data_IF_174158730679
#
_entry.id   IF_174158730679
#
_cell.length_a   1.000
_cell.length_b   1.000
_cell.length_c   1.000
_cell.angle_alpha   90.00
_cell.angle_beta   90.00
_cell.angle_gamma   90.00
#
_symmetry.space_group_name_H-M   'P 1'
#
loop_
_entity.id
_entity.type
_entity.pdbx_description
1 polymer ?
#
# COMPACT_ATOMS: atom_id res chain seq x y z
N UNK A 1 15.91 -45.40 -10.44
CA UNK A 1 16.81 -44.74 -10.56
C UNK A 1 18.03 -44.82 -11.60
N UNK A 2 18.05 -43.62 -11.91
CA UNK A 2 18.16 -43.95 -13.60
C UNK A 2 20.03 -44.23 -13.71
N UNK A 3 20.30 -45.04 -14.43
CA UNK A 3 21.73 -45.80 -14.86
C UNK A 3 22.61 -44.25 -14.99
N UNK A 4 23.08 -43.68 -14.26
CA UNK A 4 23.96 -42.56 -15.27
C UNK A 4 25.50 -42.64 -16.19
N UNK A 5 25.07 -42.42 -17.12
CA UNK A 5 26.49 -42.61 -18.19
C UNK A 5 27.66 -42.27 -18.18
N UNK A 6 28.96 -42.77 -17.96
CA UNK A 6 30.29 -42.79 -18.24
C UNK A 6 30.12 -40.96 -18.39
N UNK A 7 29.71 -40.58 -19.48
CA UNK A 7 29.85 -38.83 -20.05
C UNK A 7 29.27 -38.09 -18.95
N UNK A 8 28.06 -38.67 -18.27
CA UNK A 8 27.05 -37.42 -17.49
C UNK A 8 28.08 -37.63 -16.37
N UNK A 9 29.30 -38.36 -15.67
CA UNK A 9 29.79 -38.88 -14.14
C UNK A 9 31.05 -37.81 -14.83
N UNK A 10 31.67 -37.92 -16.18
CA UNK A 10 32.83 -36.87 -16.10
C UNK A 10 32.40 -35.68 -16.51
N UNK A 11 31.09 -35.39 -16.88
CA UNK A 11 30.88 -33.98 -16.79
C UNK A 11 30.83 -32.73 -15.60
N UNK A 12 29.90 -33.62 -14.88
CA UNK A 12 29.96 -33.25 -13.38
C UNK A 12 31.07 -33.24 -12.46
N UNK A 13 32.18 -34.59 -12.85
CA UNK A 13 33.60 -34.16 -12.36
C UNK A 13 34.25 -32.93 -12.95
N UNK A 14 33.97 -32.00 -14.23
CA UNK A 14 34.66 -31.31 -15.23
C UNK A 14 34.32 -29.96 -14.35
N UNK A 15 33.00 -30.50 -14.23
CA UNK A 15 32.69 -28.85 -13.40
C UNK A 15 32.49 -28.39 -12.09
N UNK A 16 32.48 -29.62 -11.30
CA UNK A 16 33.08 -29.87 -9.97
C UNK A 16 34.88 -29.38 -9.30
N UNK A 17 35.41 -29.81 -10.83
CA UNK A 17 36.70 -29.15 -10.54
C UNK A 17 37.15 -27.59 -10.81
N UNK A 18 36.12 -27.24 -11.72
CA UNK A 18 36.03 -25.96 -12.09
C UNK A 18 35.34 -24.71 -10.91
N UNK A 19 35.08 -25.30 -9.63
CA UNK A 19 34.08 -24.84 -9.11
C UNK A 19 32.59 -24.79 -9.35
N UNK A 20 32.15 -25.16 -10.23
CA UNK A 20 30.80 -25.07 -10.38
C UNK A 20 29.74 -25.90 -9.76
N UNK A 21 29.30 -25.88 -8.75
CA UNK A 21 28.89 -26.98 -7.85
C UNK A 21 26.81 -27.50 -8.70
N UNK A 22 26.83 -26.23 -9.53
CA UNK A 22 25.67 -26.56 -10.66
C UNK A 22 24.63 -28.02 -10.98
N UNK A 23 26.43 -28.79 -10.68
CA UNK A 23 25.49 -30.42 -11.10
C UNK A 23 26.38 -31.48 -10.09
N UNK A 24 26.36 -30.94 -8.64
CA UNK A 24 26.64 -31.72 -7.77
C UNK A 24 25.56 -32.52 -7.61
N UNK A 25 26.02 -33.66 -7.24
CA UNK A 25 25.10 -34.40 -6.36
C UNK A 25 24.17 -33.89 -4.56
N UNK A 26 23.56 -33.90 -4.58
CA UNK A 26 22.80 -33.40 -3.33
C UNK A 26 23.00 -34.08 -1.80
N UNK A 27 23.39 -35.49 -2.44
CA UNK A 27 23.62 -36.54 -1.40
C UNK A 27 25.04 -37.12 -0.60
N UNK A 28 26.34 -36.13 -1.59
CA UNK A 28 27.69 -36.23 -1.43
C UNK A 28 28.18 -35.21 -0.30
N UNK A 29 28.84 -35.99 0.39
CA UNK A 29 29.00 -34.66 1.63
C UNK A 29 30.66 -34.16 1.39
N UNK A 30 31.33 -34.61 0.35
CA UNK A 30 32.28 -33.99 0.00
C UNK A 30 32.11 -32.67 -0.60
N UNK A 31 31.23 -32.01 -0.71
CA UNK A 31 30.40 -30.99 -1.18
C UNK A 31 30.00 -29.46 -0.73
N UNK A 32 30.95 -28.60 0.23
CA UNK A 32 29.81 -27.58 1.10
C UNK A 32 29.66 -26.31 -0.30
N UNK A 33 28.54 -26.00 -0.14
CA UNK A 33 28.30 -24.84 -1.48
C UNK A 33 29.11 -23.44 -0.64
N UNK A 34 30.22 -22.85 -1.11
CA UNK A 34 30.28 -21.48 -0.82
C UNK A 34 28.61 -21.12 0.18
N UNK A 35 29.32 -20.52 1.46
CA UNK A 35 28.02 -19.77 1.93
C UNK A 35 27.30 -18.58 1.40
N UNK A 36 26.25 -19.20 0.32
CA UNK A 36 25.63 -17.58 -0.10
C UNK A 36 25.35 -16.49 0.00
N UNK A 37 25.34 -15.65 0.12
CA UNK A 37 25.87 -14.36 1.08
C UNK A 37 24.74 -13.57 0.67
N UNK A 38 23.40 -14.16 1.53
CA UNK A 38 22.42 -13.51 1.86
C UNK A 38 22.59 -11.83 2.50
N UNK A 39 22.18 -10.89 1.69
CA UNK A 39 22.85 -10.09 2.53
C UNK A 39 21.11 -9.68 3.31
N UNK A 40 22.06 -9.60 4.12
CA UNK A 40 21.41 -9.16 5.68
C UNK A 40 20.37 -8.25 5.45
N UNK A 41 19.15 -8.46 5.17
CA UNK A 41 18.08 -6.84 5.85
C UNK A 41 18.74 -6.09 6.81
N UNK A 42 19.24 -5.11 6.63
CA UNK A 42 19.34 -4.34 7.76
C UNK A 42 18.28 -3.93 8.68
N UNK A 43 18.20 -4.85 9.70
CA UNK A 43 17.22 -4.66 10.98
C UNK A 43 17.67 -3.23 11.35
N UNK A 44 16.81 -2.48 11.19
CA UNK A 44 17.03 -1.41 12.23
C UNK A 44 17.96 0.00 11.96
N UNK A 45 17.74 0.72 11.19
CA UNK A 45 18.54 2.08 11.35
C UNK A 45 18.52 2.36 12.76
N UNK A 46 20.18 2.03 13.27
CA UNK A 46 19.94 2.42 14.79
C UNK A 46 20.40 3.96 14.71
N UNK A 47 19.67 4.75 15.65
CA UNK A 47 19.15 6.09 15.50
C UNK A 47 20.30 7.16 15.67
N UNK A 48 20.14 8.28 15.12
CA UNK A 48 19.99 9.97 16.16
C UNK A 48 19.59 10.77 15.19
N UNK A 49 19.86 10.37 14.15
CA UNK A 49 19.71 11.57 13.06
C UNK A 49 18.66 10.76 12.35
N UNK A 50 17.70 12.15 12.14
CA UNK A 50 16.31 11.69 11.55
C UNK A 50 16.57 11.56 9.93
N UNK A 51 15.64 10.47 9.26
CA UNK A 51 16.13 10.13 8.12
C UNK A 51 16.10 11.34 7.32
N UNK A 52 16.98 11.23 6.53
CA UNK A 52 16.22 12.24 5.45
C UNK A 52 15.46 12.29 4.12
N UNK A 53 14.92 13.28 3.85
CA UNK A 53 13.65 13.03 2.85
C UNK A 53 14.23 12.42 1.60
N UNK A 54 13.33 11.88 0.99
CA UNK A 54 13.33 11.21 -0.28
C UNK A 54 13.62 11.73 -1.36
N UNK A 55 14.80 11.70 -2.51
CA UNK A 55 14.49 12.53 -3.72
C UNK A 55 13.34 12.61 -4.64
N UNK A 56 13.31 14.09 -4.59
CA UNK A 56 11.87 13.83 -5.91
C UNK A 56 10.54 14.29 -5.36
N UNK A 57 10.48 14.27 -4.03
CA UNK A 57 9.61 14.87 -3.42
C UNK A 57 9.53 16.92 -3.63
N UNK A 58 8.07 16.78 -3.56
CA UNK A 58 7.32 18.46 -3.54
C UNK A 58 7.22 18.71 -2.56
N UNK A 59 7.06 19.92 -2.22
CA UNK A 59 6.52 20.89 -1.08
C UNK A 59 5.95 20.24 -0.13
N UNK A 60 4.54 19.43 -0.56
CA UNK A 60 3.51 18.91 0.46
C UNK A 60 4.21 17.73 0.67
N UNK A 61 4.46 16.83 -0.12
CA UNK A 61 5.21 15.64 0.56
C UNK A 61 6.59 15.68 1.20
N UNK A 62 7.26 16.64 0.93
CA UNK A 62 8.87 16.77 1.69
C UNK A 62 8.15 17.56 3.66
N UNK A 63 7.15 18.43 3.11
CA UNK A 63 6.47 19.10 4.40
C UNK A 63 5.96 17.54 5.39
N UNK A 64 4.98 16.49 4.60
CA UNK A 64 4.80 15.33 5.12
C UNK A 64 5.76 14.67 5.90
N UNK A 65 6.48 14.27 5.23
CA UNK A 65 7.69 13.51 5.43
C UNK A 65 7.92 14.03 6.92
N UNK A 66 8.85 15.51 6.91
CA UNK A 66 9.36 16.02 7.75
C UNK A 66 8.48 16.31 8.78
N UNK A 67 7.24 16.38 8.95
CA UNK A 67 6.30 16.36 10.29
C UNK A 67 6.24 15.03 10.66
N UNK A 68 6.16 14.06 10.06
CA UNK A 68 6.53 12.39 10.20
C UNK A 68 7.39 12.18 10.53
N UNK A 69 8.03 12.39 10.28
CA UNK A 69 9.89 11.71 11.10
C UNK A 69 9.83 12.22 12.53
N UNK A 70 10.08 13.63 12.28
CA UNK A 70 9.52 14.44 13.62
C UNK A 70 8.97 13.94 14.85
N UNK A 71 7.95 13.55 14.50
CA UNK A 71 6.30 12.86 15.76
C UNK A 71 7.11 11.44 15.92
N UNK A 72 7.35 10.65 14.93
CA UNK A 72 7.82 9.40 15.02
C UNK A 72 9.18 9.28 14.98
N UNK A 73 10.20 9.43 15.81
CA UNK A 73 11.79 9.26 15.83
C UNK A 73 11.72 7.32 15.39
N UNK A 74 12.63 7.01 15.16
CA UNK A 74 12.66 5.44 15.01
C UNK A 74 12.01 4.90 14.58
N UNK A 75 11.56 5.16 13.13
CA UNK A 75 10.90 4.49 12.52
C UNK A 75 11.51 3.12 11.72
N UNK A 76 10.65 1.75 11.88
CA UNK A 76 11.16 0.58 11.22
C UNK A 76 11.29 1.15 9.86
N UNK A 77 12.00 0.41 8.76
CA UNK A 77 12.50 0.34 7.58
C UNK A 77 10.75 0.35 6.02
N UNK A 78 10.03 -0.88 6.85
CA UNK A 78 8.61 -1.13 6.36
C UNK A 78 7.79 0.49 6.05
N UNK A 79 7.94 0.98 7.96
CA UNK A 79 7.20 2.28 7.75
C UNK A 79 7.79 3.38 7.43
N UNK A 80 8.92 3.38 6.90
CA UNK A 80 9.86 4.45 5.91
C UNK A 80 9.22 4.75 4.41
N UNK A 81 9.09 3.23 4.06
CA UNK A 81 8.48 2.64 2.66
C UNK A 81 7.58 3.50 2.32
N UNK A 82 6.65 3.18 3.30
CA UNK A 82 5.40 3.68 3.37
C UNK A 82 5.16 5.20 3.73
N UNK A 83 5.67 5.47 4.24
CA UNK A 83 5.80 7.53 4.55
C UNK A 83 6.07 7.52 2.99
N UNK A 84 7.01 6.99 2.60
CA UNK A 84 7.69 7.70 1.22
C UNK A 84 6.41 7.63 0.32
N UNK A 85 5.70 6.19 0.13
CA UNK A 85 4.37 6.53 -0.73
C UNK A 85 3.34 7.47 -0.91
N UNK A 86 3.16 7.33 0.70
CA UNK A 86 2.00 8.61 1.05
C UNK A 86 2.98 10.13 0.51
N UNK A 87 3.97 10.03 0.80
CA UNK A 87 4.33 11.17 0.39
C UNK A 87 3.91 11.72 -0.83
N UNK A 88 4.58 10.80 -1.59
CA UNK A 88 4.41 11.08 -3.63
C UNK A 88 3.10 10.66 -3.72
N UNK A 89 1.85 10.33 -3.13
CA UNK A 89 0.61 10.61 -3.05
C UNK A 89 0.03 11.84 -2.73
N UNK A 90 0.44 12.54 -1.72
CA UNK A 90 0.60 13.59 -1.24
C UNK A 90 0.60 15.07 -2.44
N UNK A 91 1.60 14.54 -3.02
CA UNK A 91 2.36 15.35 -4.60
C UNK A 91 1.13 15.49 -5.36
N UNK A 92 1.20 13.96 -5.76
CA UNK A 92 0.28 14.20 -6.90
C UNK A 92 -1.31 14.49 -6.53
N UNK A 93 -1.81 14.45 -5.50
CA UNK A 93 -3.26 15.12 -5.08
C UNK A 93 -2.71 16.84 -5.13
N UNK A 94 -1.89 17.35 -4.89
CA UNK A 94 -1.86 18.54 -5.33
C UNK A 94 -1.73 18.99 -6.51
N UNK A 95 -0.86 17.96 -7.44
CA UNK A 95 -1.20 18.40 -8.85
C UNK A 95 -2.28 18.01 -9.73
N UNK A 96 -3.66 17.10 -8.96
CA UNK A 96 -4.59 16.81 -9.18
C UNK A 96 -5.31 18.07 -9.06
N UNK A 97 -5.27 18.20 -7.74
CA UNK A 97 -5.99 20.06 -7.70
C UNK A 97 -5.77 20.77 -8.35
N UNK A 98 -4.51 21.00 -8.80
CA UNK A 98 -3.66 22.35 -9.56
C UNK A 98 -4.30 21.82 -11.10
N UNK A 99 -4.70 20.75 -11.19
CA UNK A 99 -5.72 20.67 -12.65
C UNK A 99 -6.97 20.77 -12.59
N UNK A 100 -7.60 20.29 -11.62
CA UNK A 100 -9.15 20.91 -11.31
C UNK A 100 -9.30 22.49 -11.29
N UNK A 101 -8.78 23.18 -10.37
CA UNK A 101 -8.58 24.38 -10.52
C UNK A 101 -8.29 25.02 -11.60
N UNK A 102 -7.55 24.35 -12.72
CA UNK A 102 -7.40 25.21 -13.90
C UNK A 102 -6.03 25.94 -13.91
N UNK A 103 -5.45 25.72 -12.94
CA UNK A 103 -3.50 26.41 -12.57
C UNK A 103 -2.72 25.02 -13.13
N UNK A 104 -2.73 24.10 -13.52
CA UNK A 104 -2.06 23.56 -14.82
C UNK A 104 -2.60 22.46 -15.63
N UNK A 105 -1.87 22.60 -16.83
CA UNK A 105 -2.72 22.63 -17.68
C UNK A 105 -3.15 20.88 -17.96
N UNK A 106 -4.27 20.02 -18.29
CA UNK A 106 -4.19 18.64 -18.99
C UNK A 106 -5.07 18.27 -20.11
N UNK A 107 -4.89 17.58 -21.12
CA UNK A 107 -5.61 16.88 -21.61
C UNK A 107 -7.17 17.17 -21.41
N UNK A 108 -7.97 18.07 -21.68
CA UNK A 108 -9.23 18.07 -21.57
C UNK A 108 -9.63 17.51 -23.44
N UNK A 109 -10.87 16.74 -23.41
CA UNK A 109 -11.51 16.74 -24.56
C UNK A 109 -12.75 17.66 -24.52
N UNK A 110 -12.48 18.35 -25.53
CA UNK A 110 -13.44 19.03 -25.84
C UNK A 110 -14.73 18.07 -26.30
N UNK A 111 -15.85 17.90 -25.84
CA UNK A 111 -17.01 17.33 -26.71
C UNK A 111 -18.08 18.24 -26.85
N UNK A 112 -18.41 18.63 -27.92
CA UNK A 112 -19.23 19.07 -29.03
C UNK A 112 -20.46 18.76 -29.04
N UNK A 113 -21.42 18.73 -28.15
CA UNK A 113 -22.99 18.93 -28.01
C UNK A 113 -23.24 18.56 -30.36
N UNK A 114 -23.83 17.00 -30.40
CA UNK A 114 -24.50 17.56 -31.76
C UNK A 114 -25.34 18.69 -32.01
N UNK A 115 -24.94 19.11 -33.10
CA UNK A 115 -25.55 20.30 -33.75
C UNK A 115 -24.85 21.94 -32.77
N UNK A 116 -25.64 22.76 -33.10
CA UNK A 116 -25.14 24.22 -32.63
C UNK A 116 -24.89 24.21 -31.05
N UNK A 117 -24.88 23.42 -30.25
CA UNK A 117 -24.77 23.18 -28.82
C UNK A 117 -23.66 23.72 -27.95
N UNK A 118 -23.68 23.92 -26.68
CA UNK A 118 -22.40 24.17 -26.34
C UNK A 118 -21.38 23.50 -25.67
N UNK A 119 -20.03 24.06 -25.97
CA UNK A 119 -18.75 23.10 -25.95
C UNK A 119 -18.61 22.57 -24.72
N UNK A 120 -19.02 21.19 -24.47
CA UNK A 120 -18.61 20.29 -22.91
C UNK A 120 -17.12 20.67 -22.49
N UNK A 121 -16.72 21.19 -21.73
CA UNK A 121 -15.13 20.62 -21.28
C UNK A 121 -15.39 19.71 -20.50
N UNK A 122 -14.78 18.48 -20.79
CA UNK A 122 -14.97 17.33 -20.19
C UNK A 122 -13.60 16.91 -19.97
N UNK A 123 -13.55 16.72 -18.42
CA UNK A 123 -12.44 16.47 -17.46
C UNK A 123 -12.44 15.03 -17.05
N UNK A 124 -12.43 14.18 -17.83
CA UNK A 124 -12.91 12.54 -17.55
C UNK A 124 -11.73 11.73 -16.69
N UNK A 125 -12.30 11.53 -16.03
CA UNK A 125 -11.11 11.04 -14.68
C UNK A 125 -10.27 11.60 -13.98
N UNK A 126 -10.62 12.78 -14.13
CA UNK A 126 -8.92 13.71 -13.30
C UNK A 126 -9.77 13.63 -11.39
N UNK A 127 -11.07 13.89 -11.94
CA UNK A 127 -11.70 13.71 -10.32
C UNK A 127 -11.86 12.33 -9.68
N UNK A 128 -11.96 11.19 -10.34
CA UNK A 128 -12.13 10.29 -10.17
C UNK A 128 -10.61 9.69 -9.66
N UNK A 129 -9.62 9.83 -10.64
CA UNK A 129 -8.36 9.87 -9.79
C UNK A 129 -8.33 10.40 -8.44
N UNK A 130 -8.45 11.21 -8.67
CA UNK A 130 -8.22 12.48 -7.05
C UNK A 130 -8.88 12.03 -5.71
N UNK A 131 -10.08 11.43 -6.35
CA UNK A 131 -11.03 10.43 -4.63
C UNK A 131 -10.17 9.03 -4.81
N UNK A 132 -9.29 8.28 -5.77
CA UNK A 132 -8.52 7.01 -5.51
C UNK A 132 -7.66 7.78 -5.10
N UNK A 133 -7.07 8.78 -5.13
CA UNK A 133 -5.89 9.02 -4.72
C UNK A 133 -5.86 9.36 -2.96
N UNK A 134 -6.88 9.99 -2.78
CA UNK A 134 -7.36 10.03 -1.81
C UNK A 134 -7.54 9.49 -1.01
N UNK A 135 -8.50 8.31 -1.12
CA UNK A 135 -8.72 6.99 -0.41
C UNK A 135 -7.24 6.19 0.07
N UNK A 136 -6.02 6.27 -0.62
CA UNK A 136 -4.92 5.17 -0.75
C UNK A 136 -4.64 6.26 0.18
N UNK A 137 -4.48 7.11 0.28
CA UNK A 137 -3.53 8.34 1.20
C UNK A 137 -4.20 8.11 2.47
N UNK A 138 -5.30 8.24 2.65
CA UNK A 138 -5.90 7.82 4.28
C UNK A 138 -5.69 6.46 4.74
N UNK A 139 -5.98 5.46 3.44
CA UNK A 139 -5.47 3.98 4.10
C UNK A 139 -4.05 4.38 4.60
N UNK A 140 -2.97 4.66 3.80
CA UNK A 140 -1.50 4.81 4.05
C UNK A 140 -1.17 5.36 5.47
N UNK A 141 -1.98 6.33 5.84
CA UNK A 141 -1.81 7.05 7.06
C UNK A 141 -2.55 6.39 8.18
N UNK A 142 -3.38 5.98 8.14
CA UNK A 142 -4.08 4.98 8.81
C UNK A 142 -3.08 3.70 9.24
N UNK A 143 -2.25 3.14 8.26
CA UNK A 143 -1.63 2.01 8.40
C UNK A 143 -0.43 2.55 9.04
N UNK A 144 0.08 3.62 8.70
CA UNK A 144 1.35 4.17 9.81
C UNK A 144 0.56 4.47 11.53
N UNK A 145 -0.83 4.88 11.37
CA UNK A 145 -0.65 5.14 13.00
C UNK A 145 -1.06 3.38 13.58
N UNK A 146 -1.68 2.21 12.99
CA UNK A 146 -1.80 0.91 13.31
C UNK A 146 -1.16 0.53 14.25
N UNK A 147 0.41 0.66 13.83
CA UNK A 147 1.31 -0.26 14.79
C UNK A 147 1.48 0.60 16.38
N UNK A 148 0.94 1.43 16.40
CA UNK A 148 1.29 2.17 17.29
C UNK A 148 0.26 1.80 18.38
N UNK A 149 -0.94 1.50 18.24
CA UNK A 149 -2.20 0.86 19.08
C UNK A 149 -1.76 -0.33 19.49
N UNK A 150 -0.92 -0.53 21.17
CA UNK A 150 -1.23 -1.51 21.85
C UNK A 150 -2.03 -2.35 21.30
N UNK A 151 -1.88 -3.82 20.82
CA UNK A 151 -2.83 -4.66 20.52
C UNK A 151 -3.14 -5.08 22.25
N UNK A 152 -3.99 -5.24 22.74
CA UNK A 152 -4.48 -5.75 24.07
C UNK A 152 -4.02 -7.40 24.14
N UNK A 153 -3.68 -7.72 24.74
CA UNK A 153 -2.82 -9.07 24.93
C UNK A 153 -4.34 -9.35 24.82
N UNK A 154 -3.64 -11.11 23.71
CA UNK A 154 -5.76 -11.68 23.88
C UNK A 154 -6.52 -12.07 25.04
N UNK A 155 -7.42 -11.27 25.69
CA UNK A 155 -8.19 -11.32 26.84
C UNK A 155 -8.77 -12.99 26.64
N UNK A 156 -8.17 -13.90 27.15
CA UNK A 156 -8.33 -14.82 27.71
C UNK A 156 -10.15 -15.54 26.96
N UNK A 157 -10.36 -16.58 26.29
CA UNK A 157 -11.48 -17.00 25.45
C UNK A 157 -12.24 -17.16 26.72
N UNK A 158 -13.52 -16.05 26.94
CA UNK A 158 -14.41 -16.57 27.54
C UNK A 158 -14.95 -17.41 26.88
N UNK A 159 -14.65 -19.11 27.42
CA UNK A 159 -15.68 -19.88 27.04
C UNK A 159 -17.24 -19.30 27.15
N UNK A 160 -18.28 -19.64 26.13
CA UNK A 160 -19.84 -19.65 26.56
C UNK A 160 -20.72 -18.33 26.80
N UNK A 161 -20.52 -17.75 25.71
CA UNK A 161 -21.94 -17.16 25.59
C UNK A 161 -22.46 -16.56 24.19
N UNK A 162 -23.22 -17.52 23.60
CA UNK A 162 -23.80 -16.62 22.34
C UNK A 162 -24.32 -15.28 22.45
N UNK A 163 -24.30 -14.53 21.52
CA UNK A 163 -24.43 -13.24 21.77
C UNK A 163 -24.61 -12.79 19.89
N UNK A 164 -25.57 -14.00 19.07
CA UNK A 164 -26.08 -12.95 17.88
C UNK A 164 -25.38 -11.84 17.38
N UNK A 165 -24.22 -11.98 16.33
CA UNK A 165 -23.81 -11.09 15.46
C UNK A 165 -25.12 -10.57 14.04
N UNK A 166 -25.46 -9.24 14.64
CA UNK A 166 -26.38 -8.74 13.45
C UNK A 166 -26.11 -7.06 13.43
N UNK A 167 -25.34 -6.60 13.48
CA UNK A 167 -24.90 -5.08 13.46
C UNK A 167 -25.02 -4.60 12.58
N UNK A 168 -25.16 -4.89 10.96
CA UNK A 168 -24.80 -3.69 9.65
C UNK A 168 -26.33 -3.79 9.06
N UNK A 169 -27.29 -4.56 9.51
CA UNK A 169 -28.55 -4.20 8.92
C UNK A 169 -29.53 -3.40 9.41
N UNK A 170 -29.38 -2.89 11.01
CA UNK A 170 -30.30 -2.52 11.96
C UNK A 170 -30.47 -0.58 11.63
N UNK A 171 -28.93 -0.38 11.10
CA UNK A 171 -29.25 1.28 11.17
C UNK A 171 -29.87 2.19 9.75
N UNK A 172 -30.17 1.15 8.84
CA UNK A 172 -30.37 1.59 7.56
C UNK A 172 -31.76 1.40 8.02
N UNK A 173 -32.32 -0.21 7.96
CA UNK A 173 -33.71 -0.43 8.31
C UNK A 173 -34.55 0.90 9.23
N UNK A 174 -33.58 1.39 10.52
CA UNK A 174 -33.94 2.31 11.31
C UNK A 174 -34.32 3.45 10.88
N UNK A 175 -33.23 3.85 9.99
CA UNK A 175 -33.22 5.35 9.15
C UNK A 175 -34.45 4.89 8.47
N UNK A 176 -35.00 3.94 7.86
CA UNK A 176 -36.24 4.17 6.70
C UNK A 176 -37.47 4.32 7.04
N UNK A 177 -37.39 3.31 8.78
CA UNK A 177 -38.82 3.19 9.71
C UNK A 177 -38.88 5.38 9.84
N UNK A 178 -37.53 5.58 10.40
CA UNK A 178 -38.14 7.36 10.81
C UNK A 178 -38.47 8.24 9.55
N UNK A 179 -38.06 7.96 8.57
CA UNK A 179 -38.83 8.45 7.02
C UNK A 179 -39.78 8.42 6.77
N UNK A 180 -39.99 7.37 6.97
CA UNK A 180 -41.88 6.50 6.47
C UNK A 180 -42.80 7.42 8.18
N UNK A 181 -42.55 7.63 9.00
CA UNK A 181 -42.98 8.03 10.50
C UNK A 181 -43.53 9.60 10.21
N UNK A 182 -42.23 9.94 9.52
CA UNK A 182 -42.16 12.09 9.33
C UNK A 182 -42.88 12.41 7.97
N UNK A 183 -43.05 10.81 7.17
CA UNK A 183 -44.07 11.46 5.59
C UNK A 183 -45.40 10.87 6.39
N UNK A 184 -45.59 9.77 7.01
CA UNK A 184 -47.14 9.80 7.36
C UNK A 184 -47.39 11.05 8.60
N UNK A 185 -46.82 11.78 9.48
CA UNK A 185 -47.17 13.14 9.90
C UNK A 185 -48.05 14.15 9.20
N UNK A 186 -46.85 14.02 8.10
CA UNK A 186 -46.96 15.12 7.25
C UNK A 186 -48.08 15.43 6.40
N UNK A 187 -48.74 13.81 6.18
CA UNK A 187 -49.64 14.16 5.34
C UNK A 187 -51.18 13.71 5.92
N UNK A 188 -51.05 14.18 7.46
CA UNK A 188 -52.61 13.99 8.00
C UNK A 188 -52.09 15.32 8.90
N UNK A 189 -51.84 16.60 8.58
CA UNK A 189 -52.02 18.03 8.87
C UNK A 189 -51.81 18.32 7.51
#
# INVERSE_FOLDING_TARGET
MADRTVAERVRRHRAHKAGDHSLCLPDREDCIPPPVEVPQFVETVTGEELPAAPSGLRDRGARLWAATVAEMPGMAVRDLVLLEEACRTADRLDRLDAILDGRDAVWVRLRRARGDGPVTLVVDQVLTESRQQQAALSRMLQQLGRGRRPVPPPAGRPEGSAAKGGGGRAGVADLTARIEAARRAQATG
#
